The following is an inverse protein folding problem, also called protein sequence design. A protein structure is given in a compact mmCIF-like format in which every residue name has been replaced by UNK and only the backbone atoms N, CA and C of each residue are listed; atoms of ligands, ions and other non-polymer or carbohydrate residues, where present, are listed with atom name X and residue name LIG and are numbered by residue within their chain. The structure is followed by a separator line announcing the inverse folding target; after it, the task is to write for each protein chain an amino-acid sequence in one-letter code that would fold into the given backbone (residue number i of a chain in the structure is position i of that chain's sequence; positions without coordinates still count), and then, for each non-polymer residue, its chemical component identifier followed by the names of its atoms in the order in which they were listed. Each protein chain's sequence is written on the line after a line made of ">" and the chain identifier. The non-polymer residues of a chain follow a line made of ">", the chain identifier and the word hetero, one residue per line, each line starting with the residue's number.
data_IF_186964117217
#
_entry.id   IF_186964117217
#
_cell.length_a   1.000
_cell.length_b   1.000
_cell.length_c   1.000
_cell.angle_alpha   90.00
_cell.angle_beta   90.00
_cell.angle_gamma   90.00
#
_symmetry.space_group_name_H-M   'P 1'
#
loop_
_entity.id
_entity.type
_entity.pdbx_description
1 polymer ?
#
# COMPACT_ATOMS: atom_id res chain seq x y z
N UNK A 1 3.90 -28.36 -3.62
CA UNK A 1 2.75 -27.50 -4.18
C UNK A 1 3.28 -26.51 -4.94
N UNK A 2 2.78 -26.82 -6.53
CA UNK A 2 2.95 -26.35 -7.49
C UNK A 2 1.56 -24.75 -7.21
N UNK A 3 1.99 -23.56 -7.16
CA UNK A 3 1.67 -22.49 -6.90
C UNK A 3 0.80 -22.19 -8.18
N UNK A 4 -0.84 -22.35 -8.57
CA UNK A 4 -1.09 -22.04 -9.72
C UNK A 4 -0.88 -20.89 -10.55
N UNK A 5 -0.62 -20.94 -11.43
CA UNK A 5 -0.50 -19.59 -12.00
C UNK A 5 -1.49 -18.37 -12.40
N UNK A 6 -1.65 -17.28 -12.33
CA UNK A 6 -2.93 -16.84 -12.56
C UNK A 6 -3.30 -16.98 -13.86
N UNK A 7 -4.16 -17.01 -14.34
CA UNK A 7 -4.83 -17.35 -15.99
C UNK A 7 -4.64 -16.28 -16.81
N UNK A 8 -4.55 -15.68 -16.85
CA UNK A 8 -3.33 -14.51 -18.03
C UNK A 8 -2.32 -15.26 -17.87
N UNK A 9 -1.43 -16.40 -17.65
CA UNK A 9 -0.39 -17.12 -17.68
C UNK A 9 -0.95 -18.26 -18.30
N UNK A 10 -2.01 -18.46 -18.25
CA UNK A 10 -2.73 -19.97 -18.95
C UNK A 10 -2.86 -19.57 -20.35
N UNK A 11 -3.73 -18.56 -20.79
CA UNK A 11 -3.99 -17.83 -22.22
C UNK A 11 -2.67 -16.92 -22.74
N UNK A 12 -0.82 -17.65 -22.39
CA UNK A 12 -0.14 -16.95 -22.37
C UNK A 12 -0.12 -15.35 -22.16
N UNK A 13 1.28 -15.10 -22.13
CA UNK A 13 0.88 -13.20 -21.95
C UNK A 13 0.27 -12.06 -23.13
N UNK A 14 -0.61 -11.52 -22.36
CA UNK A 14 -1.27 -10.66 -23.68
C UNK A 14 -0.46 -9.95 -24.58
N UNK A 15 -1.33 -9.93 -26.01
CA UNK A 15 -0.28 -9.04 -27.03
C UNK A 15 -0.34 -8.03 -27.25
N UNK A 16 1.15 -7.34 -27.31
CA UNK A 16 1.33 -5.78 -27.11
C UNK A 16 0.28 -5.50 -28.51
N UNK A 17 -0.74 -4.20 -28.02
CA UNK A 17 -0.91 -3.62 -28.69
C UNK A 17 -0.37 -2.28 -29.25
N UNK A 18 -0.49 -1.64 -30.68
CA UNK A 18 0.03 -0.51 -30.34
C UNK A 18 -1.19 0.80 -30.64
N UNK A 19 -0.88 1.92 -29.86
CA UNK A 19 -2.23 2.95 -29.43
C UNK A 19 -2.25 3.79 -30.90
N UNK A 20 -3.35 4.00 -31.53
CA UNK A 20 -3.59 4.85 -32.90
C UNK A 20 -2.35 6.25 -33.37
N UNK A 21 -1.82 6.35 -34.53
CA UNK A 21 -0.74 7.03 -35.04
C UNK A 21 -1.07 8.14 -34.26
N UNK A 22 -2.08 8.75 -35.03
CA UNK A 22 -2.98 9.80 -34.43
C UNK A 22 -3.62 10.37 -32.50
N UNK A 23 -3.55 9.62 -31.49
CA UNK A 23 -3.12 9.75 -30.68
C UNK A 23 -2.07 9.97 -30.59
N UNK A 24 -0.89 9.29 -31.06
CA UNK A 24 0.90 9.67 -30.83
C UNK A 24 0.73 11.43 -31.46
N UNK A 25 0.20 12.07 -32.18
CA UNK A 25 0.44 12.98 -33.32
C UNK A 25 -0.22 14.03 -32.00
N UNK A 26 -1.43 13.62 -31.62
CA UNK A 26 -2.41 14.53 -30.84
C UNK A 26 -1.80 14.91 -29.72
N UNK A 27 -0.34 13.70 -29.22
CA UNK A 27 -0.26 13.87 -27.71
C UNK A 27 1.31 14.82 -27.68
N UNK A 28 1.99 14.07 -28.99
CA UNK A 28 3.52 14.94 -29.03
C UNK A 28 3.05 16.28 -29.78
N UNK A 29 2.33 16.64 -30.88
CA UNK A 29 2.31 17.88 -31.67
C UNK A 29 1.07 18.86 -31.38
N UNK A 30 0.04 18.30 -30.83
CA UNK A 30 -0.86 19.25 -30.54
C UNK A 30 -0.99 19.48 -28.66
N UNK A 31 -0.76 18.70 -27.44
CA UNK A 31 -0.23 19.05 -26.72
C UNK A 31 1.46 19.53 -26.07
N UNK A 32 1.75 20.74 -26.40
CA UNK A 32 3.08 21.08 -26.19
C UNK A 32 2.89 21.57 -24.51
N UNK A 33 1.94 21.96 -24.03
CA UNK A 33 1.66 22.20 -22.90
C UNK A 33 1.26 21.47 -21.60
N UNK A 34 1.33 19.94 -21.80
CA UNK A 34 1.19 18.92 -21.00
C UNK A 34 1.83 19.27 -20.19
N UNK A 35 1.06 18.69 -18.62
CA UNK A 35 1.26 18.92 -17.39
C UNK A 35 1.76 17.50 -16.43
N UNK A 36 1.09 16.92 -16.62
CA UNK A 36 0.09 15.27 -16.41
C UNK A 36 0.02 14.14 -17.78
N UNK A 37 0.86 13.04 -17.74
CA UNK A 37 0.78 12.22 -18.68
C UNK A 37 -0.03 11.15 -17.72
N UNK A 38 -0.86 10.24 -17.87
CA UNK A 38 -0.88 9.22 -17.61
C UNK A 38 -1.69 7.73 -18.53
N UNK A 39 -0.77 6.79 -19.00
CA UNK A 39 -1.26 5.86 -20.07
C UNK A 39 -0.88 4.33 -19.15
N UNK A 40 -1.91 4.05 -19.04
CA UNK A 40 -2.29 2.47 -17.81
C UNK A 40 -3.32 2.84 -16.75
N UNK A 41 -3.50 2.09 -15.85
CA UNK A 41 -4.49 1.93 -14.96
C UNK A 41 -3.97 1.68 -13.48
N UNK A 42 -4.66 1.46 -12.71
CA UNK A 42 -4.28 1.00 -11.16
C UNK A 42 -4.47 -0.10 -11.26
N UNK A 43 -4.83 -1.22 -11.55
CA UNK A 43 -5.12 -2.53 -11.90
C UNK A 43 -4.89 -3.05 -12.75
N UNK A 44 -4.12 -4.19 -12.66
CA UNK A 44 -3.59 -5.53 -13.97
C UNK A 44 -4.65 -5.33 -14.84
N UNK A 45 -3.87 -4.59 -16.74
CA UNK A 45 -5.01 -4.52 -17.52
C UNK A 45 -4.86 -5.95 -18.00
N UNK A 46 -5.60 -6.45 -18.67
CA UNK A 46 -5.31 -7.41 -19.73
C UNK A 46 -4.87 -7.24 -21.07
N UNK A 47 -4.67 -6.19 -21.24
CA UNK A 47 -4.04 -4.83 -22.59
C UNK A 47 -2.82 -4.47 -22.30
N UNK A 48 -2.06 -4.47 -22.96
CA UNK A 48 -0.36 -4.44 -22.77
C UNK A 48 -0.47 -3.13 -24.21
N UNK A 49 0.09 -2.17 -23.89
CA UNK A 49 0.42 -1.36 -24.69
C UNK A 49 1.71 -1.35 -25.38
N UNK A 50 2.01 -0.79 -26.34
CA UNK A 50 3.36 -0.36 -26.84
C UNK A 50 3.63 0.97 -26.72
N UNK A 51 4.04 1.73 -25.90
CA UNK A 51 4.40 3.10 -25.59
C UNK A 51 5.73 3.72 -25.20
N UNK A 52 6.46 3.16 -26.68
CA UNK A 52 7.80 3.70 -26.92
C UNK A 52 8.34 4.98 -27.19
N UNK A 53 6.98 5.27 -27.96
CA UNK A 53 6.71 6.19 -28.85
C UNK A 53 6.47 7.98 -27.88
N UNK A 54 6.39 7.67 -26.41
CA UNK A 54 6.33 8.78 -25.03
C UNK A 54 7.47 9.34 -25.16
N UNK A 55 8.57 8.50 -25.34
CA UNK A 55 10.08 8.82 -25.10
C UNK A 55 10.31 10.24 -26.10
N UNK A 56 9.48 10.02 -27.61
CA UNK A 56 9.82 11.44 -28.42
C UNK A 56 9.07 12.66 -27.47
N UNK A 57 7.88 12.61 -27.00
CA UNK A 57 7.65 13.58 -26.21
C UNK A 57 8.32 14.95 -25.76
N UNK A 58 8.31 15.97 -26.05
CA UNK A 58 9.58 17.41 -25.28
C UNK A 58 8.38 18.28 -24.51
N UNK A 59 7.79 17.67 -23.69
CA UNK A 59 6.50 18.48 -22.78
C UNK A 59 7.56 19.45 -21.45
N UNK A 60 7.73 20.52 -21.72
CA UNK A 60 8.34 21.38 -20.91
C UNK A 60 7.92 21.81 -19.57
N UNK A 61 6.68 21.51 -19.04
CA UNK A 61 5.59 21.88 -18.40
C UNK A 61 5.21 20.43 -18.18
N UNK A 62 5.81 19.06 -18.34
CA UNK A 62 5.36 17.87 -17.77
C UNK A 62 5.80 17.92 -16.17
N UNK A 63 4.90 17.63 -15.34
CA UNK A 63 4.91 17.78 -13.63
C UNK A 63 4.88 16.37 -12.90
N UNK A 64 3.79 15.40 -14.05
CA UNK A 64 3.66 13.70 -13.64
C UNK A 64 3.57 12.84 -14.87
N UNK A 65 4.02 12.19 -14.49
CA UNK A 65 4.50 11.09 -15.59
C UNK A 65 4.25 9.98 -14.78
N UNK A 66 2.97 8.55 -15.42
CA UNK A 66 2.34 7.40 -14.79
C UNK A 66 2.53 6.46 -16.10
N UNK A 67 3.01 5.59 -15.97
CA UNK A 67 3.18 4.82 -16.67
C UNK A 67 3.35 2.94 -16.50
N UNK A 68 1.65 2.46 -17.42
CA UNK A 68 1.42 1.18 -16.47
C UNK A 68 0.70 0.32 -17.85
N UNK A 69 1.09 -1.07 -17.13
CA UNK A 69 0.86 -2.31 -18.11
C UNK A 69 1.25 -1.60 -19.60
N UNK A 70 2.73 -1.53 -20.06
CA UNK A 70 3.57 -1.51 -21.23
C UNK A 70 4.28 -2.18 -21.43
N UNK A 71 4.90 -2.26 -22.58
CA UNK A 71 6.22 -2.94 -23.39
C UNK A 71 6.85 -1.74 -23.82
N UNK A 72 8.10 -1.23 -22.62
CA UNK A 72 8.58 -0.14 -23.01
C UNK A 72 10.02 -0.92 -24.06
N UNK A 73 10.31 -2.01 -24.12
CA UNK A 73 11.27 -3.01 -24.42
C UNK A 73 10.54 -4.17 -25.20
N UNK A 74 11.63 -4.29 -26.65
CA UNK A 74 11.13 -5.44 -27.86
C UNK A 74 11.71 -6.52 -26.88
N UNK A 75 11.76 -7.66 -27.69
CA UNK A 75 11.75 -9.22 -26.88
C UNK A 75 13.49 -8.98 -27.52
N UNK A 76 14.30 -9.49 -26.25
CA UNK A 76 15.46 -10.02 -25.85
C UNK A 76 17.06 -9.37 -26.27
N UNK A 77 17.25 -8.38 -27.50
CA UNK A 77 18.37 -7.99 -27.96
C UNK A 77 18.83 -6.31 -27.94
N UNK A 78 17.57 -5.92 -27.29
CA UNK A 78 18.06 -4.57 -27.67
C UNK A 78 17.50 -3.63 -26.14
N UNK A 79 17.57 -4.32 -25.12
CA UNK A 79 17.65 -4.00 -23.50
C UNK A 79 17.99 -2.44 -23.63
N UNK A 80 19.65 -2.38 -23.69
CA UNK A 80 20.28 -0.99 -23.78
C UNK A 80 19.65 0.53 -24.40
N UNK A 81 18.87 -0.12 -25.42
CA UNK A 81 19.04 1.37 -26.76
C UNK A 81 17.77 2.38 -25.70
N UNK A 82 16.79 1.19 -25.04
CA UNK A 82 15.46 2.01 -24.88
C UNK A 82 15.32 1.80 -23.64
N UNK A 83 16.37 1.32 -22.25
CA UNK A 83 16.54 1.83 -21.13
C UNK A 83 17.64 3.33 -21.27
N UNK A 84 18.11 3.35 -22.39
CA UNK A 84 18.41 4.88 -22.69
C UNK A 84 17.71 5.96 -23.34
N UNK A 85 16.41 5.38 -24.09
CA UNK A 85 15.75 6.08 -24.44
C UNK A 85 14.68 6.80 -22.81
N UNK A 86 14.34 6.16 -22.19
CA UNK A 86 13.76 6.21 -21.29
C UNK A 86 14.46 6.90 -19.87
N UNK A 87 15.28 6.84 -20.00
CA UNK A 87 16.51 7.73 -19.69
C UNK A 87 16.65 8.86 -19.75
N UNK A 88 16.88 9.31 -21.07
CA UNK A 88 17.10 10.56 -21.36
C UNK A 88 15.64 11.06 -21.50
N UNK A 89 14.77 10.76 -21.75
CA UNK A 89 13.14 11.05 -21.50
C UNK A 89 13.34 11.81 -20.23
N UNK A 90 13.48 11.37 -18.98
CA UNK A 90 13.65 11.61 -17.81
C UNK A 90 14.56 12.59 -17.62
N UNK A 91 15.35 12.37 -18.18
CA UNK A 91 16.47 13.80 -17.93
C UNK A 91 16.18 15.21 -19.02
N UNK A 92 15.33 14.69 -19.87
CA UNK A 92 15.19 16.00 -20.63
C UNK A 92 13.87 16.59 -19.84
N UNK A 93 13.57 15.85 -18.72
CA UNK A 93 12.03 16.80 -18.19
C UNK A 93 12.48 17.22 -16.75
N UNK A 94 12.60 17.92 -16.74
CA UNK A 94 12.89 18.87 -15.15
C UNK A 94 12.06 19.34 -14.06
N UNK A 95 11.12 19.24 -14.72
CA UNK A 95 10.06 19.77 -13.74
C UNK A 95 9.11 18.76 -13.57
N UNK A 96 9.66 17.37 -13.22
CA UNK A 96 8.82 16.62 -12.97
C UNK A 96 8.99 16.26 -11.45
N UNK A 97 7.47 16.27 -11.18
CA UNK A 97 7.33 16.13 -9.60
C UNK A 97 7.05 14.24 -9.18
N UNK A 98 6.16 14.02 -9.92
CA UNK A 98 5.48 12.69 -9.83
C UNK A 98 6.19 11.57 -10.84
N UNK A 99 6.40 10.60 -10.46
CA UNK A 99 7.00 9.45 -11.75
C UNK A 99 6.36 8.15 -11.14
N UNK A 100 5.68 7.86 -11.77
CA UNK A 100 4.91 6.38 -11.77
C UNK A 100 4.95 5.43 -12.75
N UNK A 101 5.93 4.09 -12.13
CA UNK A 101 5.69 3.01 -12.80
C UNK A 101 4.66 1.98 -12.25
N UNK A 102 3.34 1.50 -12.93
CA UNK A 102 2.68 1.10 -12.65
C UNK A 102 2.66 -0.35 -13.16
N UNK A 103 2.59 -1.19 -12.24
CA UNK A 103 3.33 -2.72 -12.56
C UNK A 103 4.39 -3.04 -13.43
N UNK A 104 5.57 -2.90 -12.78
CA UNK A 104 6.93 -3.03 -13.59
C UNK A 104 7.81 -4.28 -13.42
N UNK A 105 6.78 -5.50 -12.69
CA UNK A 105 7.16 -6.57 -13.03
C UNK A 105 7.23 -7.42 -13.89
N UNK A 106 6.26 -6.91 -15.12
CA UNK A 106 5.59 -6.97 -16.41
C UNK A 106 7.00 -7.14 -17.39
N UNK A 107 7.28 -7.97 -18.02
CA UNK A 107 8.16 -8.13 -19.15
C UNK A 107 8.80 -6.71 -20.01
N UNK A 108 8.50 -5.79 -19.68
CA UNK A 108 8.21 -4.51 -20.43
C UNK A 108 9.24 -2.78 -20.06
N UNK A 109 9.61 -3.36 -18.85
CA UNK A 109 10.07 -2.13 -18.16
C UNK A 109 11.90 -2.56 -17.56
N UNK A 110 12.80 -1.97 -18.29
CA UNK A 110 14.39 -1.53 -17.81
C UNK A 110 14.65 -2.64 -16.51
N UNK A 111 15.56 -3.59 -17.09
CA UNK A 111 16.15 -4.28 -15.92
C UNK A 111 16.60 -3.35 -14.71
N UNK A 112 16.86 -1.98 -15.16
CA UNK A 112 17.73 -1.30 -14.37
C UNK A 112 17.78 0.65 -14.91
N UNK A 113 16.98 1.45 -14.06
CA UNK A 113 17.15 2.81 -14.11
C UNK A 113 18.43 3.52 -13.62
N UNK A 114 19.84 4.08 -14.09
CA UNK A 114 20.48 4.74 -13.51
C UNK A 114 20.03 6.39 -14.39
N UNK A 115 20.32 7.05 -12.97
CA UNK A 115 19.65 8.61 -13.66
C UNK A 115 21.56 9.28 -13.45
N UNK A 116 21.48 10.56 -14.01
CA UNK A 116 22.81 11.09 -13.72
C UNK A 116 22.50 12.21 -12.34
N UNK A 117 23.51 12.49 -11.14
CA UNK A 117 22.96 13.33 -10.40
C UNK A 117 21.55 14.50 -10.37
N UNK A 118 22.12 15.23 -11.80
CA UNK A 118 20.84 16.51 -12.01
C UNK A 118 19.93 16.33 -12.60
N UNK A 119 19.39 15.02 -12.61
CA UNK A 119 18.08 14.32 -13.03
C UNK A 119 16.95 14.63 -12.39
N UNK A 120 16.00 14.95 -12.35
CA UNK A 120 14.84 15.32 -11.67
C UNK A 120 14.33 16.15 -10.35
N UNK A 121 15.34 17.29 -10.42
CA UNK A 121 15.64 17.89 -9.20
C UNK A 121 14.60 17.95 -8.42
N UNK A 122 13.39 18.39 -8.41
CA UNK A 122 12.24 18.83 -8.36
C UNK A 122 11.06 17.44 -7.78
N UNK A 123 11.59 16.27 -7.97
CA UNK A 123 10.70 14.78 -7.64
C UNK A 123 10.57 15.12 -6.18
N UNK A 124 9.35 14.22 -6.27
CA UNK A 124 8.97 14.54 -4.55
C UNK A 124 8.01 13.22 -4.35
N UNK A 125 7.67 12.50 -5.50
CA UNK A 125 6.94 11.34 -5.33
C UNK A 125 7.19 10.47 -6.34
N UNK A 126 7.63 9.16 -6.22
CA UNK A 126 8.20 7.96 -6.71
C UNK A 126 7.38 6.76 -6.28
N UNK A 127 6.94 6.33 -7.23
CA UNK A 127 5.90 5.23 -7.31
C UNK A 127 6.58 3.97 -8.72
N UNK A 128 6.93 2.68 -8.00
CA UNK A 128 8.01 2.02 -8.94
C UNK A 128 8.46 0.68 -8.36
N UNK A 129 9.21 -0.01 -9.01
CA UNK A 129 9.97 -0.90 -8.11
C UNK A 129 10.88 -0.65 -7.32
N UNK A 130 11.57 -1.63 -6.33
CA UNK A 130 12.99 -1.26 -5.13
C UNK A 130 14.11 -1.13 -6.41
N UNK A 131 14.40 -1.68 -7.23
CA UNK A 131 15.52 -1.81 -7.96
C UNK A 131 15.81 0.03 -8.91
N UNK A 132 14.99 0.32 -8.82
CA UNK A 132 14.69 1.71 -9.29
C UNK A 132 15.17 2.51 -8.60
N UNK A 133 14.34 2.87 -7.12
CA UNK A 133 14.45 3.12 -6.31
C UNK A 133 16.00 3.91 -5.31
N UNK A 134 17.05 2.86 -5.95
CA UNK A 134 18.32 2.68 -4.73
C UNK A 134 19.19 3.38 -6.21
N UNK A 135 18.38 3.78 -7.60
CA UNK A 135 19.13 4.77 -8.34
C UNK A 135 18.73 6.24 -8.93
N UNK A 136 17.71 6.49 -8.15
CA UNK A 136 16.64 7.88 -8.62
C UNK A 136 18.22 8.76 -7.45
N UNK A 137 18.27 9.87 -8.23
CA UNK A 137 18.96 10.75 -7.23
C UNK A 137 17.91 12.17 -6.68
N UNK A 138 18.43 12.55 -5.73
CA UNK A 138 17.92 13.08 -4.28
C UNK A 138 16.65 12.59 -3.65
N UNK A 139 17.04 11.22 -3.01
CA UNK A 139 16.44 10.75 -2.26
C UNK A 139 15.95 11.16 -1.05
N UNK A 140 16.61 12.24 -0.45
CA UNK A 140 15.99 13.35 0.54
C UNK A 140 14.93 14.28 0.25
N UNK A 141 14.58 14.68 -1.11
CA UNK A 141 13.70 15.10 -1.41
C UNK A 141 12.27 14.56 -1.48
N UNK A 142 12.09 13.22 -1.45
CA UNK A 142 11.13 12.06 -1.88
C UNK A 142 10.08 11.97 -0.29
N UNK A 143 9.00 12.70 -0.90
CA UNK A 143 7.91 12.99 0.39
C UNK A 143 6.85 11.60 0.44
N UNK A 144 6.86 11.22 -1.12
CA UNK A 144 5.57 10.03 -1.23
C UNK A 144 6.23 8.76 -2.00
N UNK A 145 6.23 7.49 -1.38
CA UNK A 145 7.41 6.52 -2.05
C UNK A 145 5.77 5.66 -2.02
N UNK A 146 6.50 5.01 -3.56
CA UNK A 146 4.94 3.47 -3.48
C UNK A 146 5.64 2.53 -4.23
N UNK A 147 5.83 1.24 -3.18
CA UNK A 147 6.60 0.18 -3.80
C UNK A 147 5.84 -0.73 -4.39
N UNK A 148 5.83 -1.04 -5.62
CA UNK A 148 4.93 -1.83 -6.70
C UNK A 148 5.15 -2.95 -6.79
N UNK A 149 6.71 -3.39 -6.41
CA UNK A 149 7.11 -4.84 -6.27
C UNK A 149 6.00 -5.71 -5.85
N UNK A 150 5.77 -6.79 -6.86
CA UNK A 150 4.90 -7.57 -6.70
C UNK A 150 5.58 -8.52 -5.71
N UNK A 151 5.56 -8.75 -4.39
CA UNK A 151 6.57 -9.87 -3.40
C UNK A 151 7.70 -9.03 -2.85
N UNK A 152 7.38 -8.29 -2.18
CA UNK A 152 8.16 -7.12 -1.39
C UNK A 152 8.57 -8.71 -0.10
N UNK A 153 9.21 -9.82 -0.19
CA UNK A 153 9.59 -10.32 0.35
C UNK A 153 10.71 -10.41 1.51
N UNK A 154 10.47 -11.00 2.90
CA UNK A 154 11.24 -10.88 4.06
C UNK A 154 12.96 -10.40 3.72
N UNK A 155 13.63 -11.22 2.95
CA UNK A 155 14.79 -11.10 2.26
C UNK A 155 15.10 -9.60 1.60
N UNK A 156 14.07 -9.01 1.53
CA UNK A 156 14.10 -7.58 0.70
C UNK A 156 14.25 -6.67 1.77
N UNK A 157 13.53 -6.38 2.73
CA UNK A 157 13.71 -5.35 3.48
C UNK A 157 14.41 -5.05 4.29
N UNK A 158 16.12 -5.75 4.60
CA UNK A 158 16.78 -4.93 4.94
C UNK A 158 17.48 -3.75 4.38
N UNK A 159 17.60 -4.51 3.05
CA UNK A 159 17.87 -3.35 1.83
C UNK A 159 16.99 -2.26 1.66
N UNK A 160 15.80 -2.53 2.14
CA UNK A 160 14.82 -1.31 1.80
C UNK A 160 14.80 -0.36 3.38
N UNK A 161 15.27 -0.76 4.11
CA UNK A 161 15.27 -0.43 5.68
C UNK A 161 16.42 0.94 5.36
N UNK A 162 17.26 0.16 4.71
CA UNK A 162 18.71 1.43 4.82
C UNK A 162 18.16 2.31 3.57
N UNK A 163 17.42 1.85 2.84
CA UNK A 163 16.97 3.26 1.66
C UNK A 163 15.98 4.24 1.77
N UNK A 164 15.12 3.15 3.00
CA UNK A 164 13.93 4.41 3.45
C UNK A 164 14.77 5.36 4.61
N UNK A 165 15.53 5.00 5.73
CA UNK A 165 16.69 6.03 6.03
C UNK A 165 17.42 7.29 5.11
N UNK A 166 17.87 6.69 4.10
CA UNK A 166 18.11 7.72 3.26
C UNK A 166 17.11 9.08 2.35
N UNK A 167 15.91 8.66 3.20
CA UNK A 167 14.70 9.42 2.69
C UNK A 167 13.92 10.18 4.02
N UNK A 168 14.62 11.42 4.67
CA UNK A 168 14.35 12.01 5.72
C UNK A 168 13.03 13.08 5.48
N UNK A 169 12.95 13.15 4.29
CA UNK A 169 11.81 13.60 4.06
C UNK A 169 10.19 13.09 3.69
N UNK A 170 10.20 11.96 3.97
CA UNK A 170 9.46 10.74 3.72
C UNK A 170 8.11 10.70 4.98
N UNK A 171 6.93 11.14 3.96
CA UNK A 171 5.54 11.48 4.81
C UNK A 171 4.49 10.61 4.43
N UNK A 172 4.56 9.98 3.25
CA UNK A 172 3.58 8.70 2.80
C UNK A 172 4.43 7.76 2.35
N UNK A 173 4.22 6.67 2.54
CA UNK A 173 4.40 5.17 2.87
C UNK A 173 3.36 4.45 1.97
N UNK A 174 3.61 3.71 0.80
CA UNK A 174 2.41 2.16 0.07
C UNK A 174 3.26 1.29 0.07
N UNK A 175 3.18 0.24 0.63
CA UNK A 175 3.71 -1.00 0.40
C UNK A 175 3.15 -2.50 0.10
N UNK A 176 3.46 -3.54 -0.83
CA UNK A 176 3.15 -5.01 -0.70
C UNK A 176 3.77 -5.69 -0.19
N UNK A 177 3.54 -6.24 0.68
CA UNK A 177 4.31 -6.91 1.47
C UNK A 177 3.83 -8.53 0.98
N UNK A 178 5.07 -9.63 0.98
CA UNK A 178 4.72 -11.31 0.73
C UNK A 178 5.32 -11.68 1.66
N UNK A 179 4.52 -12.26 2.84
CA UNK A 179 5.19 -13.02 3.45
C UNK A 179 4.92 -14.73 3.23
N UNK A 180 4.62 -14.83 2.34
CA UNK A 180 4.82 -16.66 2.11
C UNK A 180 5.96 -17.58 1.77
N UNK A 181 7.04 -16.29 1.46
CA UNK A 181 8.63 -16.74 1.83
C UNK A 181 9.06 -16.82 2.79
N UNK A 182 8.30 -16.54 4.17
CA UNK A 182 9.28 -16.18 5.00
C UNK A 182 9.55 -17.91 5.96
N UNK A 183 11.17 -17.70 6.06
CA UNK A 183 11.68 -18.95 6.70
C UNK A 183 11.23 -19.13 8.08
N UNK A 184 10.81 -20.33 7.60
CA UNK A 184 9.80 -20.93 8.90
C UNK A 184 11.01 -21.33 10.41
N UNK A 185 12.53 -21.39 9.53
CA UNK A 185 13.53 -21.82 10.82
C UNK A 185 14.08 -20.19 11.22
N UNK A 186 13.91 -19.05 10.88
CA UNK A 186 13.78 -18.10 11.80
C UNK A 186 12.43 -17.48 12.05
N UNK A 187 11.56 -18.14 13.46
CA UNK A 187 10.42 -17.77 14.00
C UNK A 187 10.63 -15.91 14.30
N UNK A 188 11.97 -15.77 14.97
CA UNK A 188 12.32 -14.14 15.62
C UNK A 188 12.56 -13.06 14.47
N UNK A 189 12.40 -13.49 13.71
CA UNK A 189 12.80 -12.32 12.44
C UNK A 189 11.18 -11.46 11.92
N UNK A 190 10.18 -12.31 11.79
CA UNK A 190 9.34 -11.60 11.33
C UNK A 190 8.51 -10.54 11.81
N UNK A 191 8.28 -10.72 13.26
CA UNK A 191 7.85 -10.23 14.54
C UNK A 191 8.17 -8.65 14.25
N UNK A 192 9.31 -8.18 13.82
CA UNK A 192 9.71 -7.05 13.43
C UNK A 192 10.06 -6.21 12.56
N UNK A 193 9.04 -6.89 11.54
CA UNK A 193 9.09 -6.37 10.20
C UNK A 193 8.21 -4.74 9.94
N UNK A 194 7.20 -4.68 10.99
CA UNK A 194 6.51 -3.07 10.80
C UNK A 194 7.72 -2.13 11.55
N UNK A 195 8.16 -3.12 12.64
CA UNK A 195 9.02 -2.11 13.92
C UNK A 195 9.87 -1.68 13.19
N UNK A 196 10.57 -2.80 12.38
CA UNK A 196 12.06 -1.95 11.84
C UNK A 196 12.08 -1.06 10.35
N UNK A 197 10.52 -0.93 10.08
CA UNK A 197 10.35 -0.38 8.69
C UNK A 197 9.58 1.23 9.25
N UNK A 198 8.92 1.04 10.38
CA UNK A 198 8.62 2.41 10.94
C UNK A 198 10.08 2.92 11.90
N UNK A 199 10.48 2.37 12.68
CA UNK A 199 11.55 2.92 12.80
C UNK A 199 12.46 3.38 11.91
N UNK A 200 12.88 3.29 10.61
CA UNK A 200 13.34 3.52 9.41
C UNK A 200 12.67 4.99 8.58
N UNK A 201 11.31 5.31 9.49
CA UNK A 201 11.29 6.40 8.70
C UNK A 201 10.15 7.12 9.61
N UNK A 202 10.85 7.81 10.38
CA UNK A 202 10.17 8.56 11.73
C UNK A 202 9.37 9.64 11.78
N UNK A 203 9.41 10.18 10.36
CA UNK A 203 8.63 11.28 10.02
C UNK A 203 7.63 10.53 8.89
N UNK A 204 6.79 9.73 8.92
CA UNK A 204 5.47 9.10 8.12
C UNK A 204 4.79 9.58 9.07
N UNK A 205 4.04 10.41 7.83
CA UNK A 205 2.62 10.63 8.40
C UNK A 205 1.29 9.40 8.08
N UNK A 206 1.65 8.93 6.60
CA UNK A 206 0.48 8.06 6.07
C UNK A 206 1.14 7.20 6.12
N UNK A 207 0.90 5.98 6.23
CA UNK A 207 0.84 4.78 5.94
C UNK A 207 -0.18 3.50 5.29
N UNK A 208 0.22 2.62 3.95
CA UNK A 208 -0.64 1.53 3.37
C UNK A 208 0.18 0.83 3.07
N UNK A 209 -0.17 -0.74 3.93
CA UNK A 209 0.25 -1.69 3.17
C UNK A 209 -0.60 -2.78 3.13
N UNK A 210 -0.28 -3.43 2.08
CA UNK A 210 -1.13 -4.52 2.03
C UNK A 210 -0.48 -5.93 1.43
N UNK A 211 -1.03 -6.88 2.28
CA UNK A 211 -0.46 -8.06 2.55
C UNK A 211 -1.57 -9.26 1.63
N UNK A 212 -1.66 -9.54 1.15
CA UNK A 212 -2.49 -10.52 0.13
C UNK A 212 -1.65 -12.27 0.59
N UNK A 213 -1.01 -12.24 1.48
CA UNK A 213 -0.37 -13.57 1.62
C UNK A 213 -0.98 -14.39 2.52
N UNK A 214 -0.08 -16.15 2.57
CA UNK A 214 -0.71 -16.64 3.73
C UNK A 214 1.19 -17.54 3.77
N UNK A 215 1.73 -17.24 5.15
CA UNK A 215 0.96 -17.08 6.21
C UNK A 215 1.00 -15.21 6.57
N UNK A 216 0.33 -14.97 7.68
CA UNK A 216 -0.24 -13.34 7.21
C UNK A 216 -0.51 -13.12 8.78
N UNK A 217 0.38 -11.89 9.63
CA UNK A 217 0.68 -11.15 10.72
C UNK A 217 -0.87 -10.72 11.72
N UNK A 218 -1.10 -10.93 12.96
CA UNK A 218 -1.79 -10.10 14.16
C UNK A 218 -1.76 -9.09 14.23
N UNK A 219 -3.03 -8.60 13.52
CA UNK A 219 -3.44 -7.45 14.39
C UNK A 219 -2.62 -6.34 15.58
N UNK A 220 -2.95 -7.10 16.43
CA UNK A 220 -2.13 -7.01 17.89
C UNK A 220 -0.58 -6.39 17.71
N UNK A 221 0.29 -7.28 16.37
CA UNK A 221 1.47 -7.23 17.12
C UNK A 221 2.17 -5.81 15.60
N UNK A 222 1.01 -5.48 14.55
CA UNK A 222 0.98 -4.67 13.78
C UNK A 222 0.44 -3.41 14.43
N UNK A 223 -0.34 -3.38 15.72
CA UNK A 223 -0.84 -2.29 16.70
C UNK A 223 0.25 -1.80 17.74
N UNK A 224 1.15 -2.88 17.87
CA UNK A 224 2.43 -2.96 19.03
C UNK A 224 3.37 -1.62 18.16
N UNK A 225 3.72 -2.12 16.70
CA UNK A 225 4.84 -1.85 15.65
C UNK A 225 4.25 -0.38 15.53
N UNK A 226 3.31 0.12 15.37
CA UNK A 226 2.51 1.32 15.07
C UNK A 226 3.04 2.47 16.43
N UNK A 227 3.11 2.19 17.75
CA UNK A 227 4.33 3.12 18.51
C UNK A 227 5.82 3.30 18.18
N UNK A 228 5.82 3.03 16.96
CA UNK A 228 7.36 3.37 16.68
C UNK A 228 7.49 4.50 15.39
N UNK A 229 6.23 4.49 14.81
CA UNK A 229 6.02 6.26 14.42
C UNK A 229 5.08 6.82 14.70
N UNK A 230 5.62 7.92 16.24
CA UNK A 230 4.64 8.78 16.69
C UNK A 230 3.82 10.01 15.66
N UNK A 231 4.60 9.83 14.88
CA UNK A 231 3.99 10.91 13.89
C UNK A 231 2.93 10.51 12.68
N UNK A 232 2.64 9.52 12.94
CA UNK A 232 1.62 9.15 12.29
C UNK A 232 -0.22 9.40 12.25
N UNK A 233 -0.49 10.06 11.38
CA UNK A 233 -1.79 10.20 11.43
C UNK A 233 -2.85 9.43 10.29
N UNK A 234 -2.35 8.70 9.55
CA UNK A 234 -3.31 7.78 9.19
C UNK A 234 -2.58 6.29 8.41
N UNK A 235 -3.82 5.06 8.69
CA UNK A 235 -2.93 4.42 7.78
C UNK A 235 -3.91 3.38 7.26
N UNK A 236 -3.90 2.35 6.04
CA UNK A 236 -4.63 1.61 5.66
C UNK A 236 -3.93 0.32 5.32
N UNK A 237 -4.11 -0.66 5.96
CA UNK A 237 -4.11 -1.53 6.16
C UNK A 237 -4.84 -2.85 5.39
N UNK A 238 -4.91 -3.54 4.43
CA UNK A 238 -5.09 -4.62 3.50
C UNK A 238 -4.40 -5.67 4.02
N UNK A 239 -4.92 -6.80 4.40
CA UNK A 239 -4.90 -8.24 5.03
C UNK A 239 -5.48 -9.50 4.50
N UNK A 240 -4.75 -10.76 4.37
CA UNK A 240 -5.71 -11.98 4.55
C UNK A 240 -6.43 -12.06 5.33
N UNK A 241 -7.59 -12.73 5.36
CA UNK A 241 -8.78 -12.91 6.41
C UNK A 241 -8.05 -14.23 6.97
N UNK A 242 -8.32 -13.90 8.40
CA UNK A 242 -7.64 -15.90 9.37
C UNK A 242 -9.20 -15.86 10.05
N UNK A 243 -9.14 -17.01 10.56
CA UNK A 243 -10.60 -17.12 11.23
C UNK A 243 -10.75 -16.74 13.32
N UNK A 244 -9.04 -16.88 13.25
CA UNK A 244 -8.67 -16.38 14.02
C UNK A 244 -8.37 -14.78 14.31
N UNK A 245 -8.16 -14.60 13.45
CA UNK A 245 -8.71 -12.87 14.06
C UNK A 245 -9.74 -12.09 15.03
N UNK A 246 -8.52 -10.95 15.54
CA UNK A 246 -10.10 -10.29 16.35
C UNK A 246 -10.89 -9.52 15.36
N UNK A 247 -12.05 -9.84 16.57
CA UNK A 247 -13.10 -8.32 15.98
C UNK A 247 -12.16 -7.59 15.46
N UNK A 248 -12.69 -6.61 14.77
CA UNK A 248 -12.39 -5.51 13.95
C UNK A 248 -12.97 -4.69 14.60
N UNK A 249 -13.70 -4.40 15.57
CA UNK A 249 -14.17 -3.14 16.26
C UNK A 249 -13.35 -3.02 17.71
N UNK A 250 -13.12 -4.30 18.39
CA UNK A 250 -12.02 -4.44 19.48
C UNK A 250 -10.49 -4.05 18.76
N UNK A 251 -10.10 -4.35 17.78
CA UNK A 251 -8.44 -4.04 17.35
C UNK A 251 -8.66 -2.41 16.76
N UNK A 252 -9.66 -2.23 16.63
CA UNK A 252 -9.83 -0.71 15.73
C UNK A 252 -9.35 0.23 17.49
N UNK A 253 -10.33 -0.03 18.42
CA UNK A 253 -10.38 0.64 19.75
C UNK A 253 -9.24 0.53 20.46
N UNK A 254 -7.91 -0.76 20.23
CA UNK A 254 -7.02 -0.96 20.67
C UNK A 254 -5.76 -0.20 20.05
N UNK A 255 -6.16 0.25 18.70
CA UNK A 255 -5.50 1.05 17.89
C UNK A 255 -5.31 2.62 18.47
N UNK A 256 -6.58 2.91 18.57
CA UNK A 256 -7.43 4.30 19.01
C UNK A 256 -6.50 4.29 20.21
N UNK A 257 -6.79 3.49 21.22
CA UNK A 257 -5.95 3.68 22.47
C UNK A 257 -4.58 3.85 22.78
N UNK A 258 -3.71 2.78 21.57
CA UNK A 258 -2.19 2.63 22.27
C UNK A 258 -1.68 3.60 21.34
N UNK A 259 -2.15 4.77 20.40
CA UNK A 259 -1.55 5.59 19.22
C UNK A 259 -2.05 6.26 19.04
N UNK A 260 -2.01 7.96 19.97
CA UNK A 260 -3.04 8.43 20.61
C UNK A 260 -2.88 9.62 18.96
N UNK A 261 -1.64 9.79 18.40
CA UNK A 261 -1.63 10.45 17.14
C UNK A 261 -2.35 10.17 15.74
N UNK A 262 -2.79 8.92 15.80
CA UNK A 262 -3.70 8.43 14.21
C UNK A 262 -5.41 9.06 14.94
N UNK A 263 -5.57 9.99 13.72
CA UNK A 263 -6.58 10.42 13.26
C UNK A 263 -7.52 9.27 12.64
N UNK A 264 -7.25 8.69 11.25
CA UNK A 264 -7.71 8.23 10.88
C UNK A 264 -7.54 6.71 10.06
N UNK A 265 -8.16 6.15 10.21
CA UNK A 265 -7.52 4.47 9.25
C UNK A 265 -8.73 3.29 9.55
N UNK A 266 -8.01 2.69 8.31
CA UNK A 266 -8.80 1.72 7.50
C UNK A 266 -8.32 -0.26 7.48
N UNK A 267 -9.32 -0.93 7.43
CA UNK A 267 -8.90 -2.26 7.37
C UNK A 267 -9.81 -2.67 6.41
N UNK A 268 -8.94 -3.47 5.55
CA UNK A 268 -9.72 -4.38 3.97
C UNK A 268 -8.98 -5.93 5.00
N UNK A 269 -9.91 -6.67 4.98
CA UNK A 269 -9.58 -8.27 5.30
C UNK A 269 -10.27 -8.59 3.70
N UNK A 270 -9.01 -9.07 2.90
CA UNK A 270 -9.69 -10.47 2.25
C UNK A 270 -9.85 -11.47 2.02
N UNK A 271 -10.74 -12.28 1.72
CA UNK A 271 -11.37 -13.63 1.58
C UNK A 271 -9.98 -14.47 1.32
N UNK A 272 -9.02 -14.13 0.18
CA UNK A 272 -8.31 -14.74 -0.68
C UNK A 272 -7.36 -14.54 -1.09
N UNK A 273 -6.58 -15.11 -1.07
CA UNK A 273 -4.38 -14.38 -1.24
C UNK A 273 -4.57 -13.99 -3.09
N UNK A 274 -4.20 -12.75 -3.23
CA UNK A 274 -4.49 -11.61 -4.26
C UNK A 274 -3.53 -13.25 -5.63
N UNK A 275 -2.97 -14.53 -4.93
CA UNK A 275 -2.61 -14.97 -6.18
C UNK A 275 -3.78 -15.99 -6.42
N UNK A 276 -5.03 -15.88 -6.23
CA UNK A 276 -5.97 -16.31 -6.44
C UNK A 276 -6.77 -16.05 -8.10
N UNK A 277 -7.76 -17.14 -8.89
CA UNK A 277 -8.13 -16.53 -10.25
C UNK A 277 -9.27 -15.30 -10.18
N UNK A 278 -9.69 -15.29 -8.58
CA UNK A 278 -10.47 -14.49 -8.18
C UNK A 278 -10.58 -13.01 -7.31
N UNK A 279 -10.04 -11.94 -8.02
CA UNK A 279 -10.36 -10.49 -7.81
C UNK A 279 -10.03 -10.60 -6.46
N UNK A 280 -8.93 -10.05 -5.44
CA UNK A 280 -9.49 -10.39 -4.10
C UNK A 280 -10.76 -9.86 -3.63
N UNK A 281 -11.50 -11.11 -3.50
CA UNK A 281 -12.76 -10.51 -2.45
C UNK A 281 -12.89 -10.12 -0.93
N UNK A 282 -13.20 -8.64 -0.85
CA UNK A 282 -13.39 -8.05 0.40
C UNK A 282 -14.21 -9.19 1.25
N UNK A 283 -13.69 -9.17 2.15
CA UNK A 283 -14.44 -10.38 2.93
C UNK A 283 -15.18 -9.24 3.96
N UNK A 284 -14.27 -8.26 4.78
CA UNK A 284 -14.61 -7.27 6.01
C UNK A 284 -13.87 -6.07 5.27
N UNK A 285 -14.71 -5.38 5.56
CA UNK A 285 -13.86 -3.57 5.64
C UNK A 285 -14.30 -2.79 6.94
N UNK A 286 -13.32 -1.80 7.22
CA UNK A 286 -14.07 -0.59 8.57
C UNK A 286 -12.85 0.46 8.15
N UNK A 287 -13.51 1.83 8.26
CA UNK A 287 -13.35 2.50 8.01
C UNK A 287 -13.24 3.38 9.78
N UNK A 288 -12.86 3.96 9.96
CA UNK A 288 -12.26 3.99 11.77
C UNK A 288 -11.86 5.93 11.57
N UNK A 289 -12.71 7.08 12.01
CA UNK A 289 -12.18 8.18 12.64
C UNK A 289 -11.69 8.47 13.93
N UNK A 290 -11.03 9.05 14.96
CA UNK A 290 -10.95 9.02 16.23
C UNK A 290 -11.03 10.64 16.28
N UNK A 291 -12.28 10.85 16.93
CA UNK A 291 -12.56 11.92 18.08
C UNK A 291 -11.72 12.24 19.30
N UNK A 292 -10.79 13.24 18.99
CA UNK A 292 -9.97 13.54 20.45
C UNK A 292 -10.84 14.76 21.58
N UNK A 293 -10.72 15.06 22.60
CA UNK A 293 -11.19 15.83 23.31
C UNK A 293 -10.18 17.05 22.97
N UNK A 294 -10.65 18.05 24.26
CA UNK A 294 -10.00 18.93 24.41
C UNK A 294 -8.54 19.24 24.96
N UNK A 295 -8.45 17.50 25.30
CA UNK A 295 -7.20 17.14 26.08
C UNK A 295 -5.95 16.77 25.14
N UNK A 296 -6.65 16.41 23.63
CA UNK A 296 -5.99 15.82 22.84
C UNK A 296 -6.05 14.39 22.78
N UNK A 297 -6.84 13.38 23.67
CA UNK A 297 -7.00 12.47 24.22
C UNK A 297 -7.99 11.93 23.38
N UNK A 298 -8.01 10.98 22.85
CA UNK A 298 -8.64 9.99 22.06
C UNK A 298 -10.28 9.28 22.86
N UNK A 299 -11.74 10.46 22.80
CA UNK A 299 -12.42 10.19 23.81
C UNK A 299 -13.60 9.59 22.96
N UNK A 300 -13.94 9.59 21.72
CA UNK A 300 -14.44 8.37 21.08
C UNK A 300 -14.20 8.24 19.57
N UNK A 301 -14.82 6.98 18.63
CA UNK A 301 -14.61 6.47 17.08
C UNK A 301 -15.79 6.49 16.30
N UNK A 302 -15.84 7.37 15.65
CA UNK A 302 -16.39 7.04 14.38
C UNK A 302 -16.33 5.53 13.67
N UNK A 303 -17.05 4.69 13.55
CA UNK A 303 -16.35 3.65 13.07
C UNK A 303 -17.66 3.47 11.63
N UNK A 304 -17.25 3.04 10.34
CA UNK A 304 -18.40 2.46 9.37
C UNK A 304 -17.47 0.99 9.11
N UNK A 305 -18.41 -0.05 8.93
CA UNK A 305 -17.87 -1.20 8.84
C UNK A 305 -18.97 -2.01 8.06
N UNK A 306 -18.35 -2.55 6.93
CA UNK A 306 -19.28 -3.71 5.87
C UNK A 306 -18.26 -4.97 5.75
N UNK A 307 -19.05 -6.21 5.63
CA UNK A 307 -18.80 -7.20 5.72
C UNK A 307 -19.58 -8.44 5.36
N UNK A 308 -19.30 -9.50 5.01
CA UNK A 308 -19.98 -10.45 4.43
C UNK A 308 -19.88 -11.85 6.20
N UNK A 309 -21.18 -12.28 6.09
CA UNK A 309 -21.59 -13.23 7.30
C UNK A 309 -21.46 -14.33 7.12
N UNK A 310 -21.39 -15.05 7.58
CA UNK A 310 -21.42 -16.56 7.10
C UNK A 310 -23.17 -16.57 6.40
N UNK A 311 -23.30 -17.88 5.23
CA UNK A 311 -23.85 -17.83 4.23
C UNK A 311 -23.89 -16.41 3.21
N UNK A 312 -22.80 -16.09 3.09
CA UNK A 312 -22.73 -14.23 2.29
C UNK A 312 -23.96 -13.54 2.42
N UNK A 313 -24.44 -13.61 3.21
CA UNK A 313 -25.08 -12.25 3.87
C UNK A 313 -24.51 -10.82 4.45
N UNK A 314 -24.95 -9.83 3.40
CA UNK A 314 -23.90 -8.68 3.68
C UNK A 314 -24.29 -7.90 4.58
N UNK A 315 -23.35 -7.28 5.67
CA UNK A 315 -23.74 -6.46 6.54
C UNK A 315 -23.08 -5.23 6.61
N UNK A 316 -23.80 -3.82 7.00
CA UNK A 316 -22.68 -2.55 6.98
C UNK A 316 -23.50 -2.15 8.50
N UNK A 317 -22.87 -1.07 8.99
CA UNK A 317 -23.19 -0.65 10.21
C UNK A 317 -22.27 0.54 10.46
N UNK A 318 -22.61 1.82 10.35
CA UNK A 318 -22.10 2.97 11.18
C UNK A 318 -22.65 3.24 12.64
N UNK A 319 -21.33 3.55 13.66
CA UNK A 319 -21.80 3.87 14.79
C UNK A 319 -20.67 4.56 15.32
N UNK A 320 -21.36 4.94 16.83
CA UNK A 320 -20.26 5.81 17.19
C UNK A 320 -19.38 4.89 18.56
N UNK A 321 -18.05 4.92 19.11
CA UNK A 321 -17.63 3.75 19.81
C UNK A 321 -17.17 4.94 21.15
N UNK A 322 -17.40 4.99 22.19
CA UNK A 322 -16.69 5.35 23.29
C UNK A 322 -15.97 4.84 23.90
N UNK A 323 -14.30 5.51 23.82
CA UNK A 323 -13.44 4.68 24.06
C UNK A 323 -13.23 5.05 25.46
N UNK A 324 -13.42 4.04 26.67
CA UNK A 324 -13.13 4.26 28.22
C UNK A 324 -11.71 5.02 27.69
N UNK A 325 -11.84 5.55 28.67
CA UNK A 325 -9.83 5.94 29.45
C UNK A 325 -9.29 4.35 30.20
N UNK A 326 -8.74 3.51 29.39
CA UNK A 326 -8.27 2.35 30.45
C UNK A 326 -7.26 3.20 31.90
N UNK A 327 -8.08 3.45 32.72
CA UNK A 327 -7.87 3.22 34.09
C UNK A 327 -6.23 2.84 34.41
N UNK A 328 -5.61 3.33 34.32
CA UNK A 328 -4.17 2.43 34.88
C UNK A 328 -4.19 1.69 36.12
N UNK A 329 -4.72 0.50 35.88
CA UNK A 329 -5.32 -0.24 37.26
C UNK A 329 -3.73 -0.43 37.69
N UNK A 330 -3.48 1.16 38.38
CA UNK A 330 -1.41 0.73 38.88
C UNK A 330 -1.88 -0.92 40.01
N UNK A 331 -0.83 -1.77 39.30
CA UNK A 331 -1.15 -2.94 39.95
C UNK A 331 0.01 -2.74 41.45
N UNK A 332 -0.72 -2.36 42.50
CA UNK A 332 -0.11 -2.53 43.51
C UNK A 332 -0.23 -3.95 43.82
N UNK A 333 1.46 -4.31 43.33
CA UNK A 333 2.08 -5.92 43.18
C UNK A 333 2.16 -6.48 45.12
N UNK A 334 1.24 -7.11 45.34
CA UNK A 334 1.46 -8.46 46.67
C UNK A 334 0.08 -9.08 46.58
N UNK A 335 -0.17 -10.35 45.81
CA UNK A 335 -0.42 -11.62 46.70
C UNK A 335 -0.58 -12.47 45.36
N UNK A 336 -0.37 -13.97 46.44
CA UNK A 336 -0.07 -15.21 45.78
C UNK A 336 -1.99 -15.26 45.00
N UNK A 337 -1.60 -16.03 44.03
CA UNK A 337 -2.64 -17.95 44.57
C UNK A 337 -3.40 -17.66 43.26
N UNK A 338 -3.72 -18.67 42.63
CA UNK A 338 -4.97 -19.28 41.88
C UNK A 338 -5.54 -19.15 40.37
N UNK A 339 -5.20 -19.91 40.13
CA UNK A 339 -5.98 -20.15 38.44
C UNK A 339 -7.34 -20.61 38.61
N UNK A 340 -8.31 -19.65 38.70
CA UNK A 340 -9.82 -20.08 38.57
C UNK A 340 -10.23 -19.93 37.51
N UNK A 341 -10.69 -20.79 36.14
CA UNK A 341 -11.31 -20.54 35.11
C UNK A 341 -12.69 -19.71 35.59
N UNK A 342 -12.85 -18.43 34.81
CA UNK A 342 -14.20 -17.70 35.26
C UNK A 342 -14.43 -17.36 33.35
N UNK A 343 -15.62 -17.81 33.24
CA UNK A 343 -16.60 -17.81 32.09
C UNK A 343 -16.55 -16.53 31.55
N UNK A 344 -16.55 -16.09 30.43
CA UNK A 344 -16.79 -15.12 29.44
C UNK A 344 -17.99 -14.62 29.72
N UNK A 345 -18.10 -13.20 30.52
CA UNK A 345 -19.25 -12.22 30.50
C UNK A 345 -19.13 -11.51 28.76
N UNK A 346 -20.18 -11.59 28.08
CA UNK A 346 -20.49 -11.04 26.99
C UNK A 346 -20.44 -9.84 27.20
N UNK A 347 -19.84 -8.53 26.11
CA UNK A 347 -20.27 -7.44 26.33
C UNK A 347 -21.48 -6.98 25.41
N UNK A 348 -22.54 -5.62 26.27
CA UNK A 348 -23.75 -5.68 25.64
C UNK A 348 -23.86 -5.09 24.56
N UNK A 349 -24.00 -5.69 23.48
CA UNK A 349 -24.31 -5.12 21.87
C UNK A 349 -24.57 -3.53 21.86
N UNK A 350 -24.09 -2.36 21.29
CA UNK A 350 -24.67 -1.47 21.15
C UNK A 350 -25.92 -1.58 20.58
N UNK A 351 -26.40 -0.15 21.43
CA UNK A 351 -28.10 -0.28 20.93
C UNK A 351 -28.18 0.59 19.83
N UNK A 352 -29.26 0.37 18.84
CA UNK A 352 -29.78 1.22 17.41
C UNK A 352 -28.91 1.75 16.39
N UNK A 353 -28.82 1.20 15.19
CA UNK A 353 -27.92 2.39 13.90
C UNK A 353 -29.66 2.47 13.24
N UNK A 354 -29.38 3.73 13.11
CA UNK A 354 -30.37 4.13 12.19
C UNK A 354 -29.87 3.66 10.68
N UNK A 355 -30.33 2.84 9.41
CA UNK A 355 -30.04 2.73 8.32
C UNK A 355 -30.03 3.80 7.69
N UNK A 356 -29.14 4.09 6.94
CA UNK A 356 -29.10 5.34 6.07
C UNK A 356 -28.26 4.81 4.68
N UNK A 357 -28.77 5.12 3.60
CA UNK A 357 -28.64 4.17 2.21
C UNK A 357 -27.85 5.42 1.34
N UNK A 358 -26.72 5.51 1.62
CA UNK A 358 -25.42 5.91 0.86
C UNK A 358 -24.13 5.73 0.93
N UNK A 359 -23.75 4.84 -0.55
CA UNK A 359 -22.43 4.30 -0.68
C UNK A 359 -21.31 5.28 -0.86
N UNK A 360 -20.77 5.12 -0.30
CA UNK A 360 -19.19 5.51 -0.51
C UNK A 360 -18.35 5.24 -2.25
N UNK A 361 -18.34 6.37 -2.90
CA UNK A 361 -17.73 5.98 -4.35
C UNK A 361 -15.97 5.42 -4.35
N UNK A 362 -15.47 5.63 -3.29
CA UNK A 362 -13.72 5.01 -2.79
C UNK A 362 -14.12 3.36 -3.14
N UNK A 363 -15.52 3.08 -3.19
CA UNK A 363 -15.07 1.18 -3.13
C UNK A 363 -15.48 0.44 -4.46
N UNK A 364 -16.15 1.18 -5.49
CA UNK A 364 -16.67 0.83 -6.95
C UNK A 364 -15.29 -0.04 -8.09
N UNK A 365 -14.10 0.22 -7.27
CA UNK A 365 -13.11 -0.11 -8.35
C UNK A 365 -11.74 -1.01 -7.39
N UNK A 366 -12.69 -1.89 -6.46
CA UNK A 366 -11.72 -2.90 -5.87
C UNK A 366 -12.68 -4.48 -5.51
#
# INVERSE_FOLDING_TARGET
>A
MAIGKPRYFIDGRPRVEKLPRRCWQMLIEYCPNLEALSIGGHAPSPRLFDTRHITAGRWTRLRKLALGDMKLQPSSDQDDKESQALRKFLISHPNLQEVSFLNPGGAGFPSSLSLPRAALPKMRSFSGPLKYIKSLPHLSHIRELKITTLHHCQSAFPPTYAMLKAMPSLTFLTLWIDLSFANHNNPHDDKNIFKSLLESCPHLLHLTVFCFTRPTFPIKEFSAALRCSPQLRSFSLTKTYKSSDEDMALSAARIAHNNPNIQRFSFTYAQESWLTHRSGRVKQFGEFEILSGADGLPTSMLAYEWGLKAFGQTYSRRYVQTLKSQKTRRSSSSSIMSWSSSERAWSPRPQSVLSFNSFPSSLKHL
#
